data_IF_021748584979
#
_entry.id   IF_021748584979
#
_cell.length_a   1.000
_cell.length_b   1.000
_cell.length_c   1.000
_cell.angle_alpha   90.00
_cell.angle_beta   90.00
_cell.angle_gamma   90.00
#
_symmetry.space_group_name_H-M   'P 1'
#
loop_
_entity.id
_entity.type
_entity.pdbx_description
1 polymer ?
#
# COMPACT_ATOMS: atom_id res chain seq x y z
N UNK A 1 -8.77 5.98 -20.18
CA UNK A 1 -7.63 5.62 -19.88
C UNK A 1 -8.27 4.54 -18.64
N UNK A 2 -8.00 3.43 -18.38
CA UNK A 2 -8.59 2.76 -17.24
C UNK A 2 -7.99 2.96 -15.15
N UNK A 3 -9.19 3.44 -14.92
CA UNK A 3 -8.56 3.48 -13.37
C UNK A 3 -7.73 2.79 -13.14
N UNK A 4 -6.63 3.68 -11.87
CA UNK A 4 -5.82 2.67 -11.53
C UNK A 4 -6.70 1.85 -11.08
N UNK A 5 -6.06 0.37 -10.50
CA UNK A 5 -6.56 -1.05 -9.86
C UNK A 5 -6.27 -0.35 -8.21
N UNK A 6 -7.96 -0.68 -7.15
CA UNK A 6 -7.65 -0.35 -6.00
C UNK A 6 -6.52 -0.85 -5.35
N UNK A 7 -6.36 -0.89 -4.30
CA UNK A 7 -5.00 -1.19 -3.61
C UNK A 7 -5.42 -2.24 -2.91
N UNK A 8 -6.94 -1.81 -2.34
CA UNK A 8 -7.68 -3.26 -2.04
C UNK A 8 -7.53 -4.60 -2.74
N UNK A 9 -7.54 -4.32 -4.00
CA UNK A 9 -7.14 -5.41 -5.12
C UNK A 9 -5.63 -6.17 -5.50
N UNK A 10 -4.93 -5.47 -4.80
CA UNK A 10 -3.81 -5.69 -5.45
C UNK A 10 -2.72 -6.90 -4.35
N UNK A 11 -2.44 -7.25 -5.53
CA UNK A 11 -1.88 -8.52 -5.38
C UNK A 11 -0.51 -8.66 -4.23
N UNK A 12 0.35 -10.17 -4.21
CA UNK A 12 2.07 -8.89 -3.41
C UNK A 12 2.49 -8.93 -4.82
N UNK A 13 2.37 -9.16 -5.61
CA UNK A 13 2.93 -8.83 -7.23
C UNK A 13 2.67 -7.34 -7.23
N UNK A 14 1.66 -6.92 -7.31
CA UNK A 14 1.72 -5.41 -7.48
C UNK A 14 1.60 -4.36 -6.07
N UNK A 15 1.70 -4.81 -5.05
CA UNK A 15 2.62 -4.69 -4.28
C UNK A 15 4.19 -4.45 -3.95
N UNK A 16 4.63 -5.20 -4.53
CA UNK A 16 6.24 -5.59 -4.51
C UNK A 16 6.42 -4.52 -6.02
N UNK A 17 5.73 -4.19 -6.82
CA UNK A 17 5.75 -3.85 -8.24
C UNK A 17 6.03 -1.69 -7.92
N UNK A 18 4.63 -1.73 -6.68
CA UNK A 18 4.75 -0.02 -6.11
C UNK A 18 5.61 0.19 -5.55
N UNK A 19 6.12 -1.12 -4.56
CA UNK A 19 7.64 -0.69 -3.59
C UNK A 19 9.05 -0.93 -4.07
N UNK A 20 9.03 -1.47 -5.38
CA UNK A 20 10.24 -1.34 -6.24
C UNK A 20 9.98 0.23 -7.01
N UNK A 21 8.95 0.81 -7.40
CA UNK A 21 9.06 2.07 -7.78
C UNK A 21 8.78 3.41 -7.10
N UNK A 22 8.45 3.43 -5.87
CA UNK A 22 8.69 4.45 -5.01
C UNK A 22 10.19 4.04 -4.76
N UNK A 23 10.91 2.96 -3.79
CA UNK A 23 12.05 3.17 -3.21
C UNK A 23 12.96 2.28 -4.08
N UNK A 24 13.82 2.47 -5.01
CA UNK A 24 14.43 1.97 -6.38
C UNK A 24 15.85 1.73 -5.42
N UNK A 25 16.49 2.25 -4.02
CA UNK A 25 17.84 2.03 -4.06
C UNK A 25 17.59 1.51 -2.14
N UNK A 26 15.97 1.03 -1.71
CA UNK A 26 15.65 0.32 -0.67
C UNK A 26 15.67 -1.13 -1.08
N UNK A 27 16.56 -1.83 -2.06
CA UNK A 27 16.03 -3.06 -2.78
C UNK A 27 16.05 -4.01 -2.35
N UNK A 28 16.37 -4.74 -1.06
CA UNK A 28 16.54 -5.86 -0.57
C UNK A 28 15.21 -6.25 0.80
N UNK A 29 15.49 -5.23 1.46
CA UNK A 29 14.47 -5.76 2.73
C UNK A 29 13.19 -6.07 2.39
N UNK A 30 12.81 -4.30 2.35
CA UNK A 30 11.06 -4.47 2.62
C UNK A 30 10.93 -5.03 1.03
N UNK A 31 11.37 -5.32 -0.24
CA UNK A 31 10.78 -6.28 -1.05
C UNK A 31 10.56 -7.73 -0.95
N UNK A 32 12.24 -8.14 -0.42
CA UNK A 32 12.01 -9.16 0.48
C UNK A 32 10.50 -9.77 1.17
N UNK A 33 10.78 -8.92 2.13
CA UNK A 33 9.67 -8.90 3.37
C UNK A 33 8.12 -9.08 2.87
N UNK A 34 7.89 -8.33 1.50
CA UNK A 34 6.37 -8.38 0.84
C UNK A 34 6.13 -9.99 0.73
N UNK A 35 7.20 -10.66 -0.01
CA UNK A 35 7.00 -12.25 -0.36
C UNK A 35 7.01 -12.63 0.20
N UNK A 36 8.06 -12.47 1.32
CA UNK A 36 8.17 -13.67 3.00
C UNK A 36 6.79 -13.57 3.42
N UNK A 37 6.67 -12.86 3.23
CA UNK A 37 5.30 -12.65 4.65
C UNK A 37 3.69 -12.03 3.73
N UNK A 38 3.49 -12.80 2.77
CA UNK A 38 2.17 -12.45 1.64
C UNK A 38 1.49 -11.12 1.85
N UNK A 39 2.30 -10.09 1.45
CA UNK A 39 1.81 -8.80 1.66
C UNK A 39 1.20 -8.52 0.61
N UNK A 40 -0.53 -8.64 0.76
CA UNK A 40 -1.20 -8.00 -0.55
C UNK A 40 -1.68 -6.95 -0.21
N UNK A 41 -2.34 -5.67 -1.13
CA UNK A 41 -2.95 -4.46 -1.18
C UNK A 41 -3.55 -4.52 0.40
N UNK A 42 -4.44 -5.31 0.87
CA UNK A 42 -5.43 -5.59 1.93
C UNK A 42 -4.29 -5.15 3.94
N UNK A 43 -3.35 -6.22 3.00
CA UNK A 43 -1.97 -6.39 4.33
C UNK A 43 -1.35 -4.82 4.45
N UNK A 44 -1.00 -3.94 3.11
CA UNK A 44 -0.07 -3.03 3.34
C UNK A 44 -0.86 -1.70 3.48
N UNK A 45 -2.65 -1.71 3.64
CA UNK A 45 -3.46 -0.76 4.27
C UNK A 45 -3.61 -0.83 5.32
N UNK A 46 -3.31 -1.68 6.24
CA UNK A 46 -3.20 -2.29 7.53
C UNK A 46 -1.76 -2.11 8.53
N UNK A 47 -0.54 -1.93 7.60
CA UNK A 47 0.58 -1.71 8.01
C UNK A 47 0.82 -0.67 9.31
N UNK A 48 1.76 -0.30 10.50
CA UNK A 48 1.82 0.69 10.84
C UNK A 48 3.63 0.57 11.41
N UNK A 49 4.11 1.33 12.10
CA UNK A 49 5.61 1.51 12.41
C UNK A 49 5.74 0.25 12.59
N UNK A 50 5.46 -0.87 13.47
CA UNK A 50 5.98 -2.15 14.36
C UNK A 50 5.79 -2.72 13.13
N UNK A 51 5.47 -3.02 12.11
CA UNK A 51 5.40 -4.11 11.33
C UNK A 51 6.74 -3.71 10.25
N UNK A 52 6.64 -2.85 9.96
CA UNK A 52 7.73 -1.89 9.27
C UNK A 52 8.93 -2.27 10.02
N UNK A 53 9.25 -2.11 11.16
CA UNK A 53 10.23 -2.49 11.56
C UNK A 53 10.61 -3.80 12.09
N UNK A 54 9.91 -5.07 12.01
CA UNK A 54 9.93 -6.39 12.17
C UNK A 54 10.13 -6.76 10.81
N UNK A 55 10.20 -5.97 9.48
CA UNK A 55 10.14 -6.25 8.55
C UNK A 55 12.00 -5.49 7.86
N UNK A 56 12.40 -5.24 8.93
CA UNK A 56 13.95 -4.44 9.06
C UNK A 56 14.08 -3.66 8.03
N UNK A 57 12.76 -2.61 8.18
CA UNK A 57 12.91 -1.02 7.39
C UNK A 57 13.62 -0.13 8.52
N UNK A 58 14.77 0.19 8.08
CA UNK A 58 15.28 1.17 8.64
C UNK A 58 14.46 2.41 9.05
N UNK A 59 14.82 3.03 10.12
CA UNK A 59 14.09 3.84 10.64
C UNK A 59 14.25 5.28 10.05
N UNK A 60 15.23 5.66 9.04
CA UNK A 60 15.36 6.68 8.61
C UNK A 60 14.27 6.95 7.42
N UNK A 61 13.48 5.57 6.72
CA UNK A 61 13.17 5.25 5.79
C UNK A 61 11.77 5.30 6.36
N UNK A 62 11.54 4.79 7.50
CA UNK A 62 10.20 3.98 8.21
C UNK A 62 9.44 5.18 7.95
N UNK A 63 9.48 6.87 8.31
CA UNK A 63 8.15 7.77 8.18
C UNK A 63 7.74 7.82 6.23
N UNK A 64 8.90 7.69 6.02
CA UNK A 64 8.50 8.05 4.49
C UNK A 64 7.55 7.17 4.17
N UNK A 65 7.72 5.52 4.24
CA UNK A 65 7.01 4.65 3.64
C UNK A 65 5.81 4.50 4.73
N UNK A 66 5.59 5.11 5.96
CA UNK A 66 4.27 5.37 6.85
C UNK A 66 3.78 6.43 6.07
N UNK A 67 4.18 7.66 5.45
CA UNK A 67 3.62 8.58 5.43
C UNK A 67 2.56 8.30 3.54
N UNK A 68 3.85 7.01 2.46
CA UNK A 68 2.96 6.81 0.92
C UNK A 68 2.00 5.63 1.61
N UNK A 69 1.87 5.02 3.05
CA UNK A 69 0.64 3.84 3.26
C UNK A 69 -0.67 4.93 3.74
N UNK A 70 -0.21 5.78 4.05
CA UNK A 70 -1.18 7.14 4.79
C UNK A 70 -1.70 7.66 3.19
N UNK A 71 -1.09 7.67 2.39
CA UNK A 71 -1.65 8.46 1.31
C UNK A 71 -2.32 7.29 0.47
N UNK A 72 -1.95 6.19 0.83
CA UNK A 72 -2.57 5.05 -0.29
C UNK A 72 -4.13 4.56 0.84
N UNK A 73 -4.29 5.04 1.56
CA UNK A 73 -5.59 4.69 2.47
C UNK A 73 -6.21 5.91 2.33
N UNK A 74 -5.94 7.04 2.57
CA UNK A 74 -6.86 7.79 2.11
C UNK A 74 -7.23 8.02 0.57
N UNK A 75 -6.41 7.73 -0.18
CA UNK A 75 -7.34 7.28 -1.99
C UNK A 75 -8.08 6.37 -1.59
N UNK A 76 -7.69 5.32 -0.89
CA UNK A 76 -8.85 3.61 -1.07
C UNK A 76 -10.37 4.69 0.06
N UNK A 77 -9.83 5.17 0.75
CA UNK A 77 -11.16 5.37 1.58
C UNK A 77 -11.81 6.72 0.24
N UNK A 78 -11.62 7.68 -0.39
CA UNK A 78 -12.15 8.37 -1.51
C UNK A 78 -12.70 8.04 -1.89
N UNK A 79 -12.35 6.61 -2.83
CA UNK A 79 -13.22 6.27 -3.49
C UNK A 79 -13.90 5.32 -3.07
N UNK A 80 -13.86 4.36 -1.41
CA UNK A 80 -15.45 3.93 -1.57
C UNK A 80 -16.42 5.20 -1.15
N UNK A 81 -15.65 6.15 -0.60
CA UNK A 81 -17.13 7.08 -0.56
C UNK A 81 -17.70 7.30 -1.79
N UNK A 82 -17.11 7.46 -3.02
CA UNK A 82 -17.58 7.72 -4.10
C UNK A 82 -18.28 6.74 -4.50
N UNK A 83 -17.93 5.17 -4.83
CA UNK A 83 -18.71 4.53 -4.78
C UNK A 83 -20.16 4.57 -4.35
N UNK A 84 -19.92 4.42 -1.97
CA UNK A 84 -21.28 4.81 -1.72
C UNK A 84 -22.25 5.37 -2.18
N UNK A 85 -21.47 7.02 -2.60
CA UNK A 85 -21.90 8.08 -3.02
C UNK A 85 -22.86 7.81 -4.99
N UNK A 86 -22.35 6.87 -5.67
CA UNK A 86 -22.85 6.31 -6.73
C UNK A 86 -23.89 5.21 -6.53
N UNK A 87 -23.88 4.82 -5.55
CA UNK A 87 -24.82 3.74 -5.26
C UNK A 87 -25.95 4.28 -4.83
N UNK A 88 -25.68 5.42 -3.90
CA UNK A 88 -27.06 5.46 -3.29
C UNK A 88 -27.64 7.17 -4.29
N UNK A 89 -27.18 7.67 -5.19
CA UNK A 89 -27.63 8.53 -6.04
C UNK A 89 -27.75 8.51 -7.32
N UNK A 90 -27.61 7.27 -7.47
CA UNK A 90 -27.76 7.06 -9.40
C UNK A 90 -29.17 6.66 -9.63
N UNK A 91 -29.71 7.15 -8.87
CA UNK A 91 -31.69 7.17 -8.68
C UNK A 91 -32.01 8.32 -9.77
#
# INVERSE_FOLDING_TARGET
>A
MSLPKRVSLWTVVDVFDWVKEQYPYQKSVLQLAIFKHDISGRALLRMGEHQLERMGVEVEHLQEILLDILLLRVQEELENLNDIFSECFSS
#
